data_IF_061902742856
#
_entry.id   IF_061902742856
#
_cell.length_a   1.000
_cell.length_b   1.000
_cell.length_c   1.000
_cell.angle_alpha   90.00
_cell.angle_beta   90.00
_cell.angle_gamma   90.00
#
_symmetry.space_group_name_H-M   'P 1'
#
loop_
_entity.id
_entity.type
_entity.pdbx_description
1 polymer ?
#
# COMPACT_ATOMS: atom_id res chain seq x y z
N UNK A 1 27.15 -10.36 7.11
CA UNK A 1 27.20 -8.89 6.16
C UNK A 1 25.31 -8.90 6.39
N UNK A 2 24.59 -9.41 6.99
CA UNK A 2 23.57 -8.49 7.38
C UNK A 2 23.49 -7.40 8.66
N UNK A 3 24.10 -7.67 9.77
CA UNK A 3 24.19 -7.16 11.22
C UNK A 3 24.59 -5.12 10.62
N UNK A 4 25.44 -5.29 9.77
CA UNK A 4 26.29 -4.04 9.45
C UNK A 4 24.86 -3.20 8.90
N UNK A 5 24.37 -3.24 7.75
CA UNK A 5 23.41 -3.06 7.08
C UNK A 5 22.04 -2.17 8.35
N UNK A 6 21.57 -3.54 8.84
CA UNK A 6 20.55 -2.92 9.52
C UNK A 6 21.20 -1.96 10.64
N UNK A 7 22.12 -1.70 11.68
CA UNK A 7 22.50 -1.17 12.10
C UNK A 7 23.00 0.35 11.29
N UNK A 8 23.67 0.57 10.17
CA UNK A 8 23.52 1.62 9.07
C UNK A 8 21.83 2.70 8.44
N UNK A 9 20.91 1.78 8.70
CA UNK A 9 19.41 2.19 8.17
C UNK A 9 18.84 2.46 9.72
N UNK A 10 19.40 1.89 11.22
CA UNK A 10 18.52 2.24 12.09
C UNK A 10 19.21 3.79 12.27
N UNK A 11 20.69 3.81 11.95
CA UNK A 11 21.35 5.38 12.51
C UNK A 11 20.57 6.11 11.93
N UNK A 12 20.23 6.40 10.15
CA UNK A 12 20.19 6.97 9.23
C UNK A 12 18.52 7.61 9.73
N UNK A 13 17.97 6.29 10.39
CA UNK A 13 16.09 7.23 10.60
C UNK A 13 16.27 7.72 12.07
N UNK A 14 17.22 7.45 12.46
CA UNK A 14 17.11 8.26 13.92
C UNK A 14 17.52 9.42 13.92
N UNK A 15 18.59 9.60 12.77
CA UNK A 15 19.11 10.77 12.20
C UNK A 15 17.98 12.08 12.10
N UNK A 16 17.33 11.05 10.84
CA UNK A 16 16.18 11.94 10.26
C UNK A 16 14.86 12.48 11.00
N UNK A 17 14.95 12.05 12.45
CA UNK A 17 13.65 11.95 13.24
C UNK A 17 14.44 12.71 14.52
N UNK A 18 15.42 13.78 14.22
CA UNK A 18 16.45 13.99 15.28
C UNK A 18 17.46 13.71 16.66
N UNK A 19 17.10 12.39 16.42
CA UNK A 19 17.32 11.59 17.71
C UNK A 19 19.15 10.97 17.04
N UNK A 20 19.73 11.87 18.25
CA UNK A 20 21.06 12.41 17.66
C UNK A 20 22.31 11.40 18.91
N UNK A 21 21.23 10.66 19.80
CA UNK A 21 22.32 10.19 20.72
C UNK A 21 22.29 8.78 20.75
N UNK A 22 23.96 8.67 20.10
CA UNK A 22 24.12 6.71 20.32
C UNK A 22 23.61 6.11 21.28
N UNK A 23 22.71 5.21 21.71
CA UNK A 23 22.51 4.24 22.56
C UNK A 23 21.32 4.93 23.39
N UNK A 24 20.83 5.71 22.91
CA UNK A 24 19.35 6.52 23.16
C UNK A 24 17.97 5.64 22.95
N UNK A 25 17.31 6.22 22.85
CA UNK A 25 15.65 5.59 21.80
C UNK A 25 16.07 5.24 20.28
N UNK A 26 15.90 3.83 20.27
CA UNK A 26 16.72 3.60 19.19
C UNK A 26 15.18 2.97 18.41
N UNK A 27 14.88 4.26 17.19
CA UNK A 27 13.70 3.43 16.35
C UNK A 27 14.33 2.47 15.49
N UNK A 28 13.75 1.22 16.01
CA UNK A 28 13.51 0.12 15.32
C UNK A 28 12.64 -0.38 14.68
N UNK A 29 12.70 -1.42 13.29
CA UNK A 29 11.55 -1.49 12.67
C UNK A 29 10.00 -2.11 14.27
N UNK A 30 10.81 -2.93 14.72
CA UNK A 30 9.47 -3.05 15.47
C UNK A 30 9.02 -1.46 15.89
N UNK A 31 9.39 -0.73 16.58
CA UNK A 31 9.00 0.76 16.94
C UNK A 31 8.23 1.01 15.62
N UNK A 32 8.18 1.12 14.69
CA UNK A 32 6.99 1.45 13.44
C UNK A 32 5.69 0.41 13.65
N UNK A 33 6.35 -0.84 13.63
CA UNK A 33 5.29 -1.67 13.57
C UNK A 33 4.25 -1.69 15.03
N UNK A 34 5.02 -1.46 16.47
CA UNK A 34 3.76 -0.50 17.30
C UNK A 34 3.35 0.56 17.28
N UNK A 35 4.10 1.39 16.73
CA UNK A 35 3.59 2.53 16.34
C UNK A 35 1.97 2.42 15.67
N UNK A 36 2.60 1.90 14.19
CA UNK A 36 1.64 1.09 13.47
C UNK A 36 -0.17 0.48 14.38
N UNK A 37 0.20 -0.31 14.84
CA UNK A 37 -0.51 -0.86 15.66
C UNK A 37 -1.44 -0.20 16.57
N UNK A 38 -0.63 0.51 17.12
CA UNK A 38 -1.63 1.21 18.31
C UNK A 38 -2.28 2.45 17.67
N UNK A 39 -1.66 3.12 16.50
CA UNK A 39 -2.54 3.76 15.51
C UNK A 39 -4.28 3.01 15.39
N UNK A 40 -3.80 1.91 14.55
CA UNK A 40 -4.73 1.38 14.62
C UNK A 40 -5.85 0.54 15.39
N UNK A 41 -5.62 0.51 16.59
CA UNK A 41 -6.04 0.15 17.77
C UNK A 41 -7.07 0.90 18.07
N UNK A 42 -6.44 2.68 18.22
CA UNK A 42 -7.47 3.39 18.26
C UNK A 42 -8.42 4.09 17.64
N UNK A 43 -8.30 3.65 16.07
CA UNK A 43 -9.22 3.92 15.47
C UNK A 43 -9.97 3.17 15.25
N UNK A 44 -10.38 1.89 15.54
CA UNK A 44 -10.57 0.47 15.57
C UNK A 44 -12.04 0.97 17.28
N UNK A 45 -11.12 1.90 18.21
CA UNK A 45 -11.68 2.20 19.44
C UNK A 45 -12.53 3.16 19.44
N UNK A 46 -12.30 4.27 18.50
CA UNK A 46 -12.39 5.55 18.44
C UNK A 46 -13.22 5.53 17.16
N UNK A 47 -14.17 5.01 16.70
CA UNK A 47 -14.45 5.17 15.06
C UNK A 47 -15.15 6.58 14.66
N UNK A 48 -16.01 7.08 15.66
CA UNK A 48 -16.39 9.02 15.24
C UNK A 48 -15.45 9.61 15.31
N UNK A 49 -14.60 9.34 15.42
CA UNK A 49 -13.07 10.14 16.06
C UNK A 49 -12.26 10.61 14.37
N UNK A 50 -11.96 12.08 14.41
CA UNK A 50 -10.89 12.20 13.16
C UNK A 50 -10.09 10.83 12.92
N UNK A 51 -9.48 10.37 11.26
CA UNK A 51 -8.64 9.62 11.45
C UNK A 51 -7.15 10.53 12.12
N UNK A 52 -6.90 9.69 12.74
CA UNK A 52 -5.63 10.53 13.24
C UNK A 52 -4.49 10.49 12.24
N UNK A 53 -3.86 9.56 11.10
CA UNK A 53 -3.56 9.96 10.01
C UNK A 53 -3.86 11.28 9.05
N UNK A 54 -4.51 11.01 8.16
CA UNK A 54 -5.69 11.85 7.60
C UNK A 54 -6.03 13.35 8.31
N UNK A 55 -5.88 13.22 9.06
CA UNK A 55 -6.04 14.93 9.93
C UNK A 55 -4.82 15.98 9.73
N UNK A 56 -3.94 14.68 10.27
CA UNK A 56 -2.15 15.40 10.26
C UNK A 56 -1.70 15.52 8.67
N UNK A 57 -2.68 14.80 7.51
CA UNK A 57 -2.12 14.82 6.14
C UNK A 57 -2.36 16.24 5.91
N UNK A 58 -4.00 16.75 6.31
CA UNK A 58 -4.50 17.80 6.25
C UNK A 58 -3.71 19.13 6.60
N UNK A 59 -3.55 18.96 8.32
CA UNK A 59 -2.55 20.35 8.55
C UNK A 59 -1.65 20.36 7.58
N UNK A 60 -0.60 19.13 7.26
CA UNK A 60 0.47 19.38 6.23
C UNK A 60 0.03 20.17 5.39
N UNK A 61 -1.00 19.78 4.35
CA UNK A 61 -1.31 20.29 2.98
C UNK A 61 -1.97 21.51 3.23
N UNK A 62 -2.55 22.03 4.29
CA UNK A 62 -2.78 23.66 4.87
C UNK A 62 -1.50 24.28 4.74
N UNK A 63 -0.43 23.82 5.36
CA UNK A 63 0.50 24.20 5.69
C UNK A 63 1.45 24.59 4.21
N UNK A 64 1.55 23.48 3.72
CA UNK A 64 2.20 23.67 1.89
C UNK A 64 1.29 24.19 1.51
N UNK A 65 -0.16 24.45 1.32
CA UNK A 65 -0.51 25.43 0.37
C UNK A 65 -0.23 27.02 1.01
N UNK A 66 -0.51 27.57 2.30
CA UNK A 66 -0.31 28.85 2.66
C UNK A 66 1.09 28.88 2.37
N UNK A 67 2.17 28.19 2.74
CA UNK A 67 3.40 28.44 1.98
C UNK A 67 3.99 28.45 0.66
N UNK A 68 2.63 27.76 -0.19
CA UNK A 68 3.18 27.89 -1.31
C UNK A 68 2.08 29.07 -2.25
N UNK A 69 1.09 29.69 -1.09
CA UNK A 69 0.07 30.89 -1.75
C UNK A 69 -1.12 30.58 -2.02
N UNK A 70 -1.59 29.08 -2.23
CA UNK A 70 -2.48 28.94 -2.66
C UNK A 70 -3.42 28.83 -1.87
N UNK A 71 -4.55 29.61 -2.64
CA UNK A 71 -6.33 29.70 -2.11
C UNK A 71 -6.70 28.85 -1.85
N UNK A 72 -7.16 27.83 -0.68
CA UNK A 72 -7.75 26.54 -0.47
C UNK A 72 -9.49 27.50 -0.40
N UNK A 73 -9.85 28.73 -0.65
CA UNK A 73 -11.44 29.04 -0.25
C UNK A 73 -11.94 28.98 -1.49
N UNK A 74 -11.20 28.76 -2.80
CA UNK A 74 -12.32 28.38 -4.11
C UNK A 74 -12.21 27.10 -4.70
N UNK A 75 -11.24 26.54 -3.78
CA UNK A 75 -11.06 24.75 -4.58
C UNK A 75 -12.40 24.36 -2.83
N UNK A 76 -13.61 23.88 -3.31
CA UNK A 76 -14.39 23.33 -2.66
C UNK A 76 -13.67 21.84 -1.91
N UNK A 77 -12.48 21.44 -1.38
CA UNK A 77 -12.01 20.55 -0.85
C UNK A 77 -12.92 19.57 -0.34
N UNK A 78 -14.00 18.60 -0.81
CA UNK A 78 -14.37 17.80 0.25
C UNK A 78 -13.31 16.98 0.68
N UNK A 79 -12.71 16.92 2.03
CA UNK A 79 -12.18 16.32 2.36
C UNK A 79 -12.39 14.59 2.02
N UNK A 80 -13.70 14.64 2.72
CA UNK A 80 -14.35 13.20 2.10
C UNK A 80 -14.43 12.48 1.15
N UNK A 81 -14.55 13.38 0.02
CA UNK A 81 -14.02 12.54 -1.42
C UNK A 81 -12.54 12.50 -1.88
N UNK A 82 -12.18 13.48 -1.10
CA UNK A 82 -10.33 12.98 -1.06
C UNK A 82 -10.06 12.30 -0.70
N UNK A 83 -10.90 11.97 1.13
CA UNK A 83 -10.20 10.58 1.87
C UNK A 83 -10.40 8.79 1.13
N UNK A 84 -11.68 9.40 0.67
CA UNK A 84 -12.55 8.26 -0.32
C UNK A 84 -11.63 7.89 -1.74
N UNK A 85 -10.77 8.80 -2.21
CA UNK A 85 -10.43 8.55 -3.47
C UNK A 85 -8.98 7.96 -2.89
N UNK A 86 -8.07 8.16 -1.98
CA UNK A 86 -6.73 7.75 -1.65
C UNK A 86 -7.00 6.17 -1.06
N UNK A 87 -8.15 5.94 0.14
CA UNK A 87 -7.90 5.17 0.34
C UNK A 87 -8.71 3.99 -0.87
N UNK A 88 -9.26 4.46 -2.01
CA UNK A 88 -9.81 3.45 -2.96
C UNK A 88 -8.39 3.36 -3.83
N UNK A 89 -7.81 4.07 -4.42
CA UNK A 89 -6.56 4.17 -5.07
C UNK A 89 -5.65 3.09 -4.02
N UNK A 90 -5.39 3.22 -2.77
CA UNK A 90 -4.33 2.84 -1.89
C UNK A 90 -4.58 1.40 -2.24
N UNK A 91 -5.86 0.86 -2.09
CA UNK A 91 -6.35 -0.53 -2.39
C UNK A 91 -6.06 -0.77 -3.81
N UNK A 92 -6.18 -0.22 -4.80
CA UNK A 92 -6.16 -0.46 -6.44
C UNK A 92 -4.23 -1.16 -5.95
N UNK A 93 -3.57 0.38 -5.89
CA UNK A 93 -2.19 -0.08 -5.67
C UNK A 93 -1.81 -1.65 -4.93
N UNK A 94 -2.41 -1.50 -3.77
CA UNK A 94 -2.01 -3.02 -3.25
C UNK A 94 -2.34 -4.00 -3.67
N UNK A 95 -3.88 -4.25 -4.00
CA UNK A 95 -4.23 -5.17 -4.79
C UNK A 95 -3.01 -5.93 -6.19
N UNK A 96 -2.76 -4.35 -7.11
CA UNK A 96 -1.61 -4.25 -8.33
C UNK A 96 -0.29 -5.03 -7.33
N UNK A 97 0.24 -4.57 -6.60
CA UNK A 97 1.28 -5.17 -5.82
C UNK A 97 1.62 -6.66 -4.96
N UNK A 98 0.36 -6.81 -4.74
CA UNK A 98 -0.01 -8.62 -4.19
C UNK A 98 -0.06 -9.46 -5.87
N UNK A 99 -0.83 -9.30 -6.95
CA UNK A 99 -1.06 -9.63 -7.94
C UNK A 99 0.49 -9.90 -9.01
N UNK A 100 1.27 -8.59 -8.69
CA UNK A 100 2.54 -8.63 -9.42
C UNK A 100 3.46 -9.56 -9.04
N UNK A 101 3.08 -10.08 -7.54
CA UNK A 101 4.39 -10.56 -6.63
C UNK A 101 3.77 -12.16 -7.26
N UNK A 102 2.53 -12.44 -6.86
CA UNK A 102 2.03 -13.71 -7.44
C UNK A 102 2.47 -13.85 -9.14
N UNK A 103 1.74 -13.30 -10.01
CA UNK A 103 2.33 -13.42 -11.33
C UNK A 103 3.82 -13.86 -11.46
N UNK A 104 4.78 -13.02 -11.07
CA UNK A 104 6.03 -12.89 -10.38
C UNK A 104 6.70 -14.86 -9.94
N UNK A 105 5.80 -15.20 -9.34
CA UNK A 105 6.47 -16.85 -8.85
C UNK A 105 5.39 -17.69 -10.08
N UNK A 106 4.88 -17.21 -10.43
CA UNK A 106 4.64 -18.48 -11.53
C UNK A 106 5.56 -18.59 -12.42
N UNK A 107 5.88 -19.60 -13.23
CA UNK A 107 6.50 -20.18 -14.49
C UNK A 107 6.21 -19.37 -15.73
N UNK A 108 6.63 -19.26 -16.79
CA UNK A 108 6.61 -18.41 -17.40
C UNK A 108 5.10 -19.27 -19.17
N UNK A 109 5.67 -20.31 -18.57
CA UNK A 109 5.14 -21.21 -19.43
C UNK A 109 3.84 -22.07 -18.83
N UNK A 110 3.45 -21.08 -17.60
CA UNK A 110 1.91 -21.52 -17.20
C UNK A 110 1.13 -20.08 -17.15
N UNK A 111 2.02 -19.39 -17.22
CA UNK A 111 0.97 -17.85 -17.83
C UNK A 111 0.19 -17.66 -18.46
N UNK A 112 -1.45 -16.93 -18.06
CA UNK A 112 -2.11 -17.14 -19.28
C UNK A 112 -1.77 -15.07 -20.34
N UNK A 113 -2.38 -15.34 -20.93
CA UNK A 113 -2.45 -13.91 -21.87
C UNK A 113 -2.26 -12.87 -20.75
N UNK A 114 -3.75 -12.46 -20.04
CA UNK A 114 -3.70 -11.82 -19.08
C UNK A 114 -3.12 -11.57 -18.10
N UNK A 115 -2.71 -12.52 -17.19
CA UNK A 115 -1.29 -12.63 -16.07
C UNK A 115 -0.19 -11.94 -16.61
N UNK A 116 0.56 -12.45 -18.17
CA UNK A 116 1.64 -11.96 -18.89
C UNK A 116 1.80 -10.36 -18.98
N UNK A 117 0.53 -10.01 -19.01
CA UNK A 117 0.21 -8.32 -19.21
C UNK A 117 0.65 -7.56 -17.98
N UNK A 118 0.08 -8.11 -16.68
CA UNK A 118 0.59 -7.43 -15.51
C UNK A 118 1.89 -7.13 -15.53
N UNK A 119 2.87 -8.10 -16.24
CA UNK A 119 4.15 -8.01 -15.76
C UNK A 119 4.72 -7.15 -16.90
N UNK A 120 4.04 -5.81 -17.82
CA UNK A 120 4.61 -5.31 -18.35
C UNK A 120 4.29 -3.93 -17.53
N UNK A 121 5.38 -3.15 -17.71
CA UNK A 121 5.62 -2.09 -16.63
C UNK A 121 4.29 -0.64 -17.64
N UNK A 122 3.80 -0.37 -18.85
CA UNK A 122 2.87 -0.12 -19.25
C UNK A 122 1.39 -0.39 -18.44
N UNK A 123 1.26 -1.33 -18.19
CA UNK A 123 -0.26 -1.93 -17.46
C UNK A 123 -0.22 -1.45 -15.96
N UNK A 124 0.73 -1.31 -16.08
CA UNK A 124 1.29 -0.68 -14.01
C UNK A 124 0.51 0.83 -14.33
N UNK A 125 1.09 1.65 -15.41
CA UNK A 125 0.58 3.34 -15.25
C UNK A 125 -0.53 2.76 -15.73
N UNK A 126 -1.19 2.23 -16.65
CA UNK A 126 -2.73 1.75 -16.64
C UNK A 126 -3.65 2.10 -15.73
N UNK A 127 -3.35 1.00 -14.94
CA UNK A 127 -4.15 0.40 -14.11
C UNK A 127 -3.89 1.80 -12.68
N UNK A 128 -2.67 2.39 -12.01
CA UNK A 128 -2.36 3.01 -11.14
C UNK A 128 -2.48 4.30 -10.98
N UNK A 129 -2.17 4.74 -12.47
CA UNK A 129 -1.75 6.69 -12.63
C UNK A 129 -2.91 6.84 -13.77
N UNK A 130 -3.87 6.44 -14.50
CA UNK A 130 -4.66 6.46 -15.51
C UNK A 130 -5.96 6.03 -15.18
N UNK A 131 -6.39 5.45 -13.40
CA UNK A 131 -7.67 5.15 -13.61
C UNK A 131 -8.46 6.82 -12.62
N UNK A 132 -9.35 6.84 -13.31
CA UNK A 132 -10.19 8.02 -12.88
C UNK A 132 -11.08 7.56 -11.27
N UNK A 133 -11.65 8.13 -10.82
CA UNK A 133 -12.18 7.77 -9.51
C UNK A 133 -13.41 7.44 -9.99
N UNK A 134 -14.15 7.63 -10.86
CA UNK A 134 -15.36 6.85 -11.59
C UNK A 134 -15.05 5.05 -11.94
N UNK A 135 -13.97 5.11 -12.04
CA UNK A 135 -13.19 3.61 -12.66
C UNK A 135 -13.15 3.05 -11.49
N UNK A 136 -13.20 3.29 -10.25
CA UNK A 136 -11.87 2.84 -9.24
C UNK A 136 -12.42 1.17 -8.61
N UNK A 137 -13.88 1.40 -8.78
CA UNK A 137 -14.34 0.09 -8.38
C UNK A 137 -14.35 -0.92 -9.61
N UNK A 138 -14.60 -0.74 -10.59
CA UNK A 138 -14.20 -1.68 -11.63
C UNK A 138 -13.28 -1.94 -11.80
N UNK A 139 -12.04 -1.18 -11.67
CA UNK A 139 -10.41 -1.49 -12.02
C UNK A 139 -10.15 -2.27 -10.48
N UNK A 140 -10.99 -2.08 -9.31
CA UNK A 140 -10.67 -3.04 -8.29
C UNK A 140 -11.05 -4.50 -8.53
N UNK A 141 -12.54 -4.39 -8.89
CA UNK A 141 -12.77 -5.78 -9.60
C UNK A 141 -11.75 -6.41 -10.64
N UNK A 142 -11.71 -5.81 -11.81
CA UNK A 142 -10.47 -6.33 -12.69
C UNK A 142 -9.41 -6.62 -11.79
N UNK A 143 -8.85 -6.31 -11.16
CA UNK A 143 -7.51 -6.97 -10.45
C UNK A 143 -7.93 -7.66 -9.49
N UNK A 144 -8.71 -7.91 -8.95
CA UNK A 144 -9.21 -9.17 -7.70
C UNK A 144 -9.70 -10.43 -8.97
N UNK A 145 -10.22 -10.26 -9.90
CA UNK A 145 -10.63 -10.95 -11.10
C UNK A 145 -9.13 -11.55 -11.42
N UNK A 146 -8.24 -11.01 -11.48
CA UNK A 146 -6.69 -11.52 -12.04
C UNK A 146 -5.95 -11.95 -11.04
N UNK A 147 -6.22 -11.69 -9.81
CA UNK A 147 -5.80 -12.32 -8.31
C UNK A 147 -6.18 -13.41 -8.18
N UNK A 148 -7.42 -14.18 -8.49
CA UNK A 148 -8.53 -14.97 -8.31
C UNK A 148 -7.73 -16.04 -9.63
N UNK A 149 -7.47 -15.82 -11.01
CA UNK A 149 -6.94 -16.29 -11.95
C UNK A 149 -5.45 -16.61 -11.62
N UNK A 150 -4.45 -16.08 -11.08
CA UNK A 150 -3.31 -16.06 -10.56
C UNK A 150 -3.15 -17.56 -9.10
N UNK A 151 -4.60 -17.02 -8.77
CA UNK A 151 -4.76 -18.12 -7.23
C UNK A 151 -4.79 -19.59 -7.50
N UNK A 152 -5.52 -19.74 -9.15
CA UNK A 152 -5.83 -20.97 -9.19
C UNK A 152 -4.18 -21.84 -9.81
N UNK A 153 -3.91 -20.71 -10.81
CA UNK A 153 -2.86 -21.21 -11.74
C UNK A 153 -2.23 -21.62 -10.75
N UNK A 154 -1.12 -21.04 -9.41
CA UNK A 154 -0.64 -21.57 -8.70
C UNK A 154 -1.23 -22.64 -7.71
N UNK A 155 -2.14 -22.74 -7.70
CA UNK A 155 -2.67 -23.98 -6.73
C UNK A 155 -2.90 -25.06 -8.01
N UNK A 156 -3.01 -25.24 -9.21
CA UNK A 156 -2.50 -26.32 -10.33
C UNK A 156 -0.72 -26.54 -10.49
N UNK A 157 -0.10 -25.64 -9.74
CA UNK A 157 1.59 -25.70 -9.58
C UNK A 157 2.00 -26.90 -8.62
N UNK A 158 2.58 -28.38 -8.20
CA UNK A 158 3.00 -28.59 -7.26
C UNK A 158 3.97 -27.74 -6.87
N UNK A 159 3.91 -27.44 -5.18
CA UNK A 159 4.93 -26.96 -4.25
C UNK A 159 4.62 -25.54 -4.55
N UNK A 160 4.30 -24.79 -5.56
CA UNK A 160 4.32 -23.05 -5.76
C UNK A 160 2.93 -23.06 -4.69
N UNK A 161 2.41 -23.90 -4.16
CA UNK A 161 1.42 -23.24 -2.80
C UNK A 161 1.97 -23.15 -1.47
N UNK A 162 3.04 -23.37 -1.41
CA UNK A 162 4.10 -23.17 -0.31
C UNK A 162 4.73 -21.93 -0.05
N UNK A 163 4.82 -20.83 -1.38
CA UNK A 163 5.39 -19.52 -1.19
C UNK A 163 4.81 -18.52 -0.59
N UNK A 164 5.87 -17.85 -0.28
CA UNK A 164 5.20 -16.41 0.65
C UNK A 164 4.79 -15.64 -0.60
N UNK A 165 4.59 -15.68 -1.43
CA UNK A 165 3.68 -15.16 -2.83
C UNK A 165 2.32 -15.60 -2.73
N UNK A 166 1.92 -16.72 -2.90
CA UNK A 166 0.18 -17.15 -2.58
C UNK A 166 0.00 -17.37 -1.23
N UNK A 167 0.71 -17.47 -0.36
CA UNK A 167 0.00 -17.10 1.12
C UNK A 167 -0.48 -15.36 0.87
N UNK A 168 0.40 -14.78 0.64
CA UNK A 168 -0.02 -12.68 0.74
C UNK A 168 -0.58 -12.81 -0.13
N UNK A 169 -1.31 -13.79 -1.09
CA UNK A 169 -2.41 -13.66 -2.66
C UNK A 169 -3.35 -13.87 -1.77
N UNK A 170 -3.82 -15.47 -0.80
CA UNK A 170 -4.95 -16.01 0.01
C UNK A 170 -5.55 -14.88 1.25
N UNK A 171 -4.44 -15.05 1.31
CA UNK A 171 -4.67 -13.65 2.62
C UNK A 171 -5.44 -12.54 2.16
N UNK A 172 -4.37 -11.44 1.16
CA UNK A 172 -5.30 -10.05 0.47
C UNK A 172 -6.73 -10.54 0.27
N UNK A 173 -7.28 -11.59 -0.78
CA UNK A 173 -8.52 -11.78 -1.41
C UNK A 173 -9.24 -12.25 0.03
N UNK A 174 -9.01 -13.03 1.24
CA UNK A 174 -9.56 -13.20 1.91
C UNK A 174 -9.81 -11.78 3.08
N UNK A 175 -9.41 -11.37 2.67
CA UNK A 175 -9.57 -9.35 3.53
C UNK A 175 -10.47 -9.00 2.82
N UNK A 176 -10.59 -9.03 1.62
CA UNK A 176 -11.45 -8.14 0.51
C UNK A 176 -12.72 -8.93 0.28
N UNK A 177 -13.05 -9.79 1.22
CA UNK A 177 -14.57 -10.70 0.90
C UNK A 177 -15.68 -9.37 1.84
#
# INVERSE_FOLDING_TARGET
MNLLKTSTLITLINYAVGIRTLGGMNLSEKTLYDFRARIYQYLIKHPEQEDLIFGQFLNLTRIFAKEAGISMKEQRMDFTMFMSNIKKAGRIALAFDVLYRAVKSIPEDRLSENLKEVLNPEFKTEVIHKTKPSESESRLEMLLNLCQEAKETIENIPGLEKSDAYRILTRFLSEQA
#
